data_IF_026873170768
#
_entry.id   IF_026873170768
#
_cell.length_a   1.000
_cell.length_b   1.000
_cell.length_c   1.000
_cell.angle_alpha   90.00
_cell.angle_beta   90.00
_cell.angle_gamma   90.00
#
_symmetry.space_group_name_H-M   'P 1'
#
loop_
_entity.id
_entity.type
_entity.pdbx_description
1 polymer ?
#
# COMPACT_ATOMS: atom_id res chain seq x y z
N UNK A 1 -13.69 13.26 1.00
CA UNK A 1 -12.22 13.06 0.73
C UNK A 1 -12.42 11.39 -0.03
N UNK A 2 -11.77 11.27 -1.36
CA UNK A 2 -11.79 10.30 -1.86
C UNK A 2 -10.76 9.33 -0.48
N UNK A 3 -11.13 8.24 -1.01
CA UNK A 3 -10.34 7.26 0.23
C UNK A 3 -9.32 6.71 -0.69
N UNK A 4 -8.56 6.03 -0.75
CA UNK A 4 -7.70 5.62 -1.37
C UNK A 4 -7.88 3.87 -1.40
N UNK A 5 -8.43 3.34 -2.31
CA UNK A 5 -8.81 1.94 -1.93
C UNK A 5 -8.01 0.86 -3.31
N UNK A 6 -7.91 -0.45 -2.68
CA UNK A 6 -7.50 -1.77 -3.80
C UNK A 6 -8.60 -2.61 -3.12
N UNK A 7 -9.32 -2.18 -4.13
CA UNK A 7 -10.70 -3.20 -3.75
C UNK A 7 -11.24 -3.40 -2.90
N UNK A 8 -11.26 -4.16 -1.59
CA UNK A 8 -11.73 -4.60 -0.55
C UNK A 8 -11.36 -3.61 0.47
N UNK A 9 -9.94 -3.11 0.30
CA UNK A 9 -8.59 -2.32 1.04
C UNK A 9 -8.87 -0.84 1.26
N UNK A 10 -8.94 -0.05 2.13
CA UNK A 10 -9.04 1.35 1.86
C UNK A 10 -8.04 2.41 2.97
N UNK A 11 -7.05 3.21 2.37
CA UNK A 11 -6.46 3.58 3.29
C UNK A 11 -7.24 4.78 4.01
N UNK A 12 -6.63 4.57 5.36
CA UNK A 12 -7.06 5.83 6.37
C UNK A 12 -5.56 6.10 6.42
N UNK A 13 -5.41 7.30 5.94
CA UNK A 13 -4.02 8.10 5.87
C UNK A 13 -3.99 9.07 7.03
N UNK A 14 -4.74 9.61 7.76
CA UNK A 14 -4.87 10.12 8.82
C UNK A 14 -3.81 9.53 10.15
N UNK A 15 -5.04 8.54 10.09
CA UNK A 15 -4.46 7.23 11.45
C UNK A 15 -3.23 6.26 11.04
N UNK A 16 -3.16 6.04 10.00
CA UNK A 16 -2.01 5.23 9.22
C UNK A 16 -2.49 3.54 9.28
N UNK A 17 -3.41 2.92 8.88
CA UNK A 17 -3.63 1.90 8.74
C UNK A 17 -4.92 1.42 7.09
N UNK A 18 -4.58 0.12 7.00
CA UNK A 18 -5.56 0.16 5.71
C UNK A 18 -6.84 -0.66 6.45
N UNK A 19 -8.10 -0.64 6.44
CA UNK A 19 -9.15 -1.28 6.68
C UNK A 19 -9.28 -1.90 5.37
N UNK A 20 -9.95 -3.43 6.26
CA UNK A 20 -10.87 -4.42 4.99
C UNK A 20 -12.17 -4.16 5.03
N UNK A 21 -13.45 -4.29 4.18
CA UNK A 21 -14.72 -4.23 4.18
C UNK A 21 -15.59 -5.38 5.15
N UNK A 22 -14.54 -6.25 6.11
CA UNK A 22 -14.90 -7.08 6.92
C UNK A 22 -13.97 -6.22 8.49
N UNK A 23 -13.93 -5.18 8.62
CA UNK A 23 -13.95 -4.56 9.76
C UNK A 23 -12.23 -4.97 10.32
N UNK A 24 -10.81 -5.38 9.46
CA UNK A 24 -10.02 -5.59 9.75
C UNK A 24 -9.12 -4.81 9.18
N UNK A 25 -8.09 -4.06 10.18
CA UNK A 25 -7.19 -3.39 10.24
C UNK A 25 -5.90 -3.87 10.26
N UNK A 26 -4.49 -3.55 9.15
CA UNK A 26 -3.82 -3.42 8.86
C UNK A 26 -3.03 -2.19 9.80
N UNK A 27 -2.13 -2.04 10.86
CA UNK A 27 -1.75 -0.70 10.96
C UNK A 27 -0.23 -0.36 10.24
N UNK A 28 -0.27 0.05 9.64
CA UNK A 28 1.21 0.48 8.54
C UNK A 28 2.85 1.01 9.40
N UNK A 29 2.42 1.54 10.62
CA UNK A 29 3.33 2.16 11.22
C UNK A 29 3.89 0.76 12.02
N UNK A 30 3.57 -0.55 12.14
CA UNK A 30 3.94 -1.48 12.40
C UNK A 30 5.24 -2.21 11.06
N UNK A 31 4.49 -2.05 10.41
CA UNK A 31 5.18 -2.35 9.20
C UNK A 31 6.18 -2.13 8.43
N UNK A 32 7.13 -2.11 9.24
CA UNK A 32 8.77 -1.18 8.89
C UNK A 32 9.55 -1.92 8.45
N UNK A 33 9.37 -3.67 8.30
CA UNK A 33 9.90 -4.13 8.35
C UNK A 33 9.68 -5.43 7.22
N UNK A 34 10.09 -5.92 6.00
CA UNK A 34 9.70 -6.92 5.27
C UNK A 34 9.32 -8.09 5.95
N UNK A 35 9.59 -8.80 6.96
CA UNK A 35 9.23 -9.35 8.20
C UNK A 35 8.08 -9.05 8.47
N UNK A 36 7.57 -8.12 8.97
CA UNK A 36 6.65 -7.68 9.37
C UNK A 36 5.50 -7.26 8.04
N UNK A 37 5.99 -6.81 6.91
CA UNK A 37 4.81 -6.97 6.03
C UNK A 37 4.43 -8.80 5.48
N UNK A 38 5.61 -9.31 5.26
CA UNK A 38 5.06 -10.89 5.34
C UNK A 38 4.04 -11.16 6.11
N UNK A 39 4.43 -11.34 7.77
CA UNK A 39 3.46 -11.33 8.64
C UNK A 39 1.94 -11.06 8.35
N UNK A 40 1.73 -9.91 8.12
CA UNK A 40 0.25 -9.39 7.75
C UNK A 40 -0.04 -10.15 6.28
N UNK A 41 0.84 -10.53 5.49
CA UNK A 41 0.07 -11.14 4.20
C UNK A 41 -0.14 -12.42 4.90
N UNK A 42 0.57 -13.19 5.87
CA UNK A 42 0.14 -14.98 6.36
C UNK A 42 -0.85 -14.85 6.88
N UNK A 43 -0.93 -13.93 7.91
CA UNK A 43 -2.18 -13.62 8.39
C UNK A 43 -3.39 -13.62 8.44
N UNK A 44 -3.19 -12.16 7.24
CA UNK A 44 -4.50 -12.48 6.02
C UNK A 44 -4.59 -13.71 5.46
N UNK A 45 -3.80 -14.31 4.93
CA UNK A 45 -4.48 -15.49 4.35
C UNK A 45 -5.04 -17.06 5.46
N UNK A 46 -4.78 -16.69 6.21
CA UNK A 46 -4.81 -18.08 7.74
C UNK A 46 -6.79 -17.78 7.91
N UNK A 47 -7.11 -16.80 7.54
CA UNK A 47 -8.35 -15.86 7.73
C UNK A 47 -9.82 -16.53 6.91
N UNK A 48 -10.67 -17.14 7.28
CA UNK A 48 -11.67 -17.60 6.58
C UNK A 48 -12.38 -16.72 5.37
N UNK A 49 -11.98 -14.85 6.07
CA UNK A 49 -12.98 -14.40 4.76
C UNK A 49 -12.13 -13.62 3.73
N UNK A 50 -10.75 -13.99 3.54
CA UNK A 50 -9.81 -13.85 2.73
C UNK A 50 -9.58 -14.52 1.83
N UNK A 51 -9.80 -13.90 0.42
CA UNK A 51 -9.94 -14.15 -0.30
C UNK A 51 -8.26 -14.59 -1.33
N UNK A 52 -8.23 -15.05 -2.65
CA UNK A 52 -6.67 -14.41 -3.44
C UNK A 52 -6.76 -13.32 -3.63
N UNK A 53 -7.84 -12.50 -4.25
CA UNK A 53 -7.63 -11.30 -4.94
C UNK A 53 -7.66 -10.39 -3.60
N UNK A 54 -8.26 -10.34 -1.93
CA UNK A 54 -8.06 -9.78 -1.01
C UNK A 54 -6.22 -9.65 -0.60
N UNK A 55 -5.66 -10.27 -1.06
CA UNK A 55 -4.45 -10.70 -0.79
C UNK A 55 -3.61 -10.12 -1.62
N UNK A 56 -3.77 -10.09 -2.89
CA UNK A 56 -3.38 -9.06 -4.33
C UNK A 56 -3.46 -7.98 -3.96
N UNK A 57 -4.42 -7.49 -3.82
CA UNK A 57 -5.02 -6.12 -3.24
C UNK A 57 -4.23 -5.63 -1.97
N UNK A 58 -3.85 -6.28 -1.32
CA UNK A 58 -2.92 -5.96 0.02
C UNK A 58 -1.75 -5.53 -0.29
N UNK A 59 -1.20 -6.74 -0.97
CA UNK A 59 0.01 -6.52 -1.46
C UNK A 59 0.33 -5.32 -2.52
N UNK A 60 -0.78 -4.81 -3.59
CA UNK A 60 -0.62 -3.85 -4.46
C UNK A 60 -0.90 -2.86 -3.51
N UNK A 61 -1.24 -2.76 -2.86
CA UNK A 61 -1.05 -1.58 -1.24
C UNK A 61 0.20 -1.70 -0.98
N UNK A 62 0.51 -2.51 -0.14
CA UNK A 62 2.16 -2.21 0.29
C UNK A 62 2.78 -2.28 -0.88
N UNK A 63 2.72 -2.28 -2.21
CA UNK A 63 3.85 -1.63 -3.12
C UNK A 63 3.82 -0.36 -3.39
N UNK A 64 2.60 -0.02 -3.42
CA UNK A 64 2.39 1.50 -4.19
C UNK A 64 2.50 2.41 -2.46
N UNK A 65 2.48 2.15 -1.20
CA UNK A 65 2.19 2.74 0.12
C UNK A 65 3.63 2.68 0.50
N UNK A 66 4.76 1.52 0.29
CA UNK A 66 5.58 1.40 1.20
C UNK A 66 6.46 0.94 0.22
N UNK A 67 6.66 0.56 -1.43
CA UNK A 67 7.53 0.32 -2.62
C UNK A 67 8.50 -0.98 -1.48
N UNK A 68 7.96 -1.95 -1.42
CA UNK A 68 9.38 -2.47 0.03
C UNK A 68 10.02 -3.13 -1.00
N UNK A 69 10.63 -3.35 -2.09
CA UNK A 69 11.30 -3.22 -3.04
C UNK A 69 12.41 -2.27 -2.85
N UNK A 70 12.54 -0.90 -2.75
CA UNK A 70 13.63 0.02 -2.55
C UNK A 70 13.57 -0.16 -1.06
N UNK A 71 12.74 -0.12 -0.19
CA UNK A 71 12.83 0.19 1.42
C UNK A 71 12.72 -0.37 2.58
N UNK A 72 12.72 -1.30 1.75
CA UNK A 72 12.51 -2.69 3.32
C UNK A 72 13.38 -3.92 2.61
N UNK A 73 13.02 -4.48 1.44
CA UNK A 73 14.10 -5.63 0.86
C UNK A 73 15.01 -5.43 0.01
N UNK A 74 15.66 -4.62 -0.36
CA UNK A 74 16.28 -3.98 -1.98
C UNK A 74 17.14 -5.00 -1.98
N UNK A 75 17.48 -6.35 -3.26
CA UNK A 75 19.19 -6.63 -3.50
C UNK A 75 18.65 -7.85 -2.04
N UNK A 76 17.58 -8.33 -2.08
CA UNK A 76 17.25 -9.41 -0.95
C UNK A 76 17.76 -8.88 0.42
N UNK A 77 17.99 -7.56 0.71
CA UNK A 77 18.92 -7.03 1.91
C UNK A 77 17.20 -6.66 2.80
N UNK A 78 17.59 -7.07 3.79
CA UNK A 78 16.66 -6.18 5.12
C UNK A 78 17.01 -5.22 5.66
N UNK A 79 16.30 -4.07 5.02
CA UNK A 79 16.38 -2.57 5.85
C UNK A 79 14.78 -2.67 6.96
N UNK A 80 14.87 -1.55 7.13
CA UNK A 80 13.59 -1.34 8.30
C UNK A 80 13.76 0.62 8.13
N UNK A 81 12.28 0.86 7.85
CA UNK A 81 12.07 2.45 8.15
C UNK A 81 11.48 2.45 10.14
N UNK A 82 12.39 3.99 10.08
CA UNK A 82 11.27 4.56 11.21
C UNK A 82 10.03 4.82 10.65
N UNK A 83 9.24 5.33 11.80
CA UNK A 83 7.74 5.94 12.10
C UNK A 83 8.16 6.70 11.21
N UNK A 84 8.73 7.86 11.38
CA UNK A 84 8.29 9.00 10.37
C UNK A 84 8.77 8.93 8.95
N UNK A 85 9.56 8.05 8.90
CA UNK A 85 9.65 7.41 7.05
C UNK A 85 8.43 6.85 7.09
N UNK A 86 7.95 5.51 7.86
CA UNK A 86 6.41 5.09 7.53
C UNK A 86 5.58 6.36 7.46
N UNK A 87 5.56 7.18 8.15
CA UNK A 87 4.59 8.65 8.29
C UNK A 87 4.62 9.34 6.55
N UNK A 88 5.70 9.77 6.34
CA UNK A 88 6.39 10.86 5.14
C UNK A 88 5.20 9.88 3.49
N UNK A 89 6.05 8.18 3.47
CA UNK A 89 5.27 7.56 2.40
C UNK A 89 3.69 7.34 2.68
N UNK A 90 2.80 6.78 3.49
CA UNK A 90 1.94 7.39 3.86
C UNK A 90 0.93 8.38 2.95
N UNK A 91 1.30 9.64 3.85
CA UNK A 91 0.77 10.63 3.47
C UNK A 91 1.20 11.16 2.06
N UNK A 92 2.37 10.77 1.46
CA UNK A 92 2.71 11.16 -0.30
C UNK A 92 1.49 10.52 -0.98
N UNK A 93 0.57 9.09 -0.84
CA UNK A 93 0.50 8.35 -1.96
C UNK A 93 -1.03 9.24 -2.53
N UNK A 94 -2.04 9.73 -2.02
CA UNK A 94 -2.80 10.90 -2.82
C UNK A 94 -2.14 12.01 -3.91
N UNK A 95 -0.75 12.60 -3.48
CA UNK A 95 -0.27 13.34 -4.43
C UNK A 95 0.60 12.20 -5.50
N UNK A 96 0.77 11.25 -4.90
CA UNK A 96 1.94 10.71 -6.41
C UNK A 96 0.58 9.74 -7.22
N UNK A 97 -0.41 9.37 -6.90
CA UNK A 97 -1.44 9.29 -7.72
C UNK A 97 -2.10 10.17 -8.41
N UNK A 98 -2.46 11.43 -8.01
CA UNK A 98 -2.80 12.64 -8.65
C UNK A 98 -1.53 13.09 -9.96
N UNK A 99 -0.85 12.87 -9.37
CA UNK A 99 0.76 13.58 -10.42
C UNK A 99 0.55 12.16 -11.76
N UNK A 100 0.45 10.69 -11.33
CA UNK A 100 0.32 9.81 -12.30
C UNK A 100 -0.98 10.00 -13.32
N UNK A 101 -2.17 10.40 -12.72
CA UNK A 101 -3.57 10.14 -13.46
C UNK A 101 -2.85 11.38 -14.62
N UNK A 102 -2.56 12.88 -13.73
CA UNK A 102 -2.46 14.26 -14.98
C UNK A 102 -1.52 13.79 -16.06
N UNK A 103 -0.12 12.69 -15.69
CA UNK A 103 0.76 12.19 -16.87
C UNK A 103 -0.17 11.71 -17.77
N UNK A 104 -0.62 10.10 -17.42
CA UNK A 104 -1.58 9.48 -18.20
C UNK A 104 -2.45 10.66 -18.65
N UNK A 105 -3.02 11.29 -18.51
CA UNK A 105 -4.37 12.34 -19.28
C UNK A 105 -3.13 13.21 -20.36
N UNK A 106 -2.29 13.34 -19.82
CA UNK A 106 -1.25 13.89 -21.21
C UNK A 106 -0.79 13.25 -22.29
N UNK A 107 -0.25 11.49 -21.55
CA UNK A 107 0.01 11.08 -22.90
C UNK A 107 -0.83 10.58 -23.81
N UNK A 108 -1.95 10.09 -22.97
CA UNK A 108 -2.83 9.47 -24.24
C UNK A 108 -3.61 10.55 -25.18
N UNK A 109 -3.44 12.13 -24.43
CA UNK A 109 -3.95 12.63 -25.56
C UNK A 109 -2.60 13.04 -27.02
N UNK A 110 -1.94 12.76 -26.59
CA UNK A 110 -0.62 12.84 -27.75
C UNK A 110 -0.37 11.16 -28.77
N UNK A 111 -1.19 10.15 -28.38
CA UNK A 111 -1.77 8.63 -29.29
C UNK A 111 -2.73 9.28 -29.89
N UNK A 112 -3.15 10.16 -30.10
CA UNK A 112 -4.74 10.23 -30.77
C UNK A 112 -4.56 11.56 -32.11
N UNK A 113 -3.36 11.72 -32.43
CA UNK A 113 -3.21 12.81 -33.33
C UNK A 113 -2.35 12.04 -34.42
#
# INVERSE_FOLDING_TARGET
MSHLTWGNWSLHIKDGYLEHTKGYEVELDTCRTSAKMLDWLFQIRGKSWATSEDLAELLNAFDEIIDPQTNLCSHGTSKSLSSDEMRRLIVSVPSSRKLLDEFQSRTGKLEGL
#
